data_IF_612527159436
#
_entry.id   IF_612527159436
#
_cell.length_a   1.000
_cell.length_b   1.000
_cell.length_c   1.000
_cell.angle_alpha   90.00
_cell.angle_beta   90.00
_cell.angle_gamma   90.00
#
_symmetry.space_group_name_H-M   'P 1'
#
loop_
_entity.id
_entity.type
_entity.pdbx_description
1 polymer ?
#
# COMPACT_ATOMS: atom_id res chain seq x y z
N UNK A 1 -5.04 17.63 -11.86
CA UNK A 1 -5.74 16.45 -11.30
C UNK A 1 -4.82 16.01 -10.43
N UNK A 2 -5.36 16.44 -9.16
CA UNK A 2 -4.92 15.72 -8.17
C UNK A 2 -5.68 14.08 -7.81
N UNK A 3 -5.05 13.41 -7.58
CA UNK A 3 -5.47 11.88 -7.94
C UNK A 3 -5.92 11.30 -6.28
N UNK A 4 -6.27 12.08 -5.20
CA UNK A 4 -6.21 12.10 -3.82
C UNK A 4 -6.11 10.57 -3.49
N UNK A 5 -7.08 9.75 -4.38
CA UNK A 5 -7.38 8.09 -3.91
C UNK A 5 -6.10 7.59 -4.07
N UNK A 6 -5.51 7.69 -5.17
CA UNK A 6 -4.37 6.61 -5.68
C UNK A 6 -2.51 7.53 -4.67
N UNK A 7 -2.40 8.93 -4.15
CA UNK A 7 -1.79 9.39 -3.44
C UNK A 7 -2.25 8.48 -2.11
N UNK A 8 -3.47 8.66 -1.84
CA UNK A 8 -3.98 7.91 -0.25
C UNK A 8 -3.36 6.73 -0.39
N UNK A 9 -3.69 5.64 -1.38
CA UNK A 9 -3.14 4.17 -1.63
C UNK A 9 -1.80 4.18 -1.29
N UNK A 10 -0.61 5.06 -1.91
CA UNK A 10 0.44 4.81 -1.61
C UNK A 10 0.85 5.68 -0.12
N UNK A 11 0.50 6.54 0.38
CA UNK A 11 0.60 6.95 1.59
C UNK A 11 0.54 5.44 2.34
N UNK A 12 -0.48 5.30 2.73
CA UNK A 12 -0.85 4.26 3.31
C UNK A 12 -0.02 2.61 3.31
N UNK A 13 0.52 2.10 2.02
CA UNK A 13 1.87 0.94 1.76
C UNK A 13 2.68 1.83 2.42
N UNK A 14 2.98 2.72 2.57
CA UNK A 14 4.26 3.16 3.13
C UNK A 14 4.09 2.91 4.57
N UNK A 15 2.73 3.00 5.12
CA UNK A 15 2.93 3.32 6.65
C UNK A 15 2.68 2.36 7.40
N UNK A 16 2.18 1.22 6.53
CA UNK A 16 1.83 -0.63 6.58
C UNK A 16 3.54 -1.16 6.93
N UNK A 17 3.77 -1.01 6.03
CA UNK A 17 5.63 -1.28 5.47
C UNK A 17 6.43 -0.92 6.59
N UNK A 18 6.23 0.60 7.26
CA UNK A 18 7.42 0.96 7.75
C UNK A 18 7.15 0.73 9.16
N UNK A 19 6.25 0.47 9.44
CA UNK A 19 6.25 0.53 10.93
C UNK A 19 4.43 -0.54 11.33
N UNK A 20 5.03 -1.87 12.15
CA UNK A 20 4.22 -2.81 12.73
C UNK A 20 3.09 -2.37 13.53
N UNK A 21 3.09 -1.64 14.39
CA UNK A 21 2.02 -0.71 15.34
C UNK A 21 1.60 -0.11 15.34
N UNK A 22 0.88 0.07 14.12
CA UNK A 22 -0.40 0.89 13.61
C UNK A 22 -1.80 0.34 13.66
N UNK A 23 -2.71 0.89 14.36
CA UNK A 23 -4.01 0.27 14.91
C UNK A 23 -5.07 0.80 13.18
N UNK A 24 -5.84 0.33 12.86
CA UNK A 24 -6.91 0.79 11.80
C UNK A 24 -7.29 2.05 12.61
N UNK A 25 -7.06 2.49 13.51
CA UNK A 25 -8.20 4.37 14.14
C UNK A 25 -6.92 5.31 14.05
N UNK A 26 -5.68 4.77 14.59
CA UNK A 26 -4.28 5.90 14.43
C UNK A 26 -4.00 5.61 12.89
N UNK A 27 -4.30 4.68 12.41
CA UNK A 27 -4.11 4.81 10.16
C UNK A 27 -5.24 5.83 9.96
N UNK A 28 -6.24 5.88 9.99
CA UNK A 28 -8.08 6.68 9.82
C UNK A 28 -7.65 8.51 10.01
N UNK A 29 -6.96 8.18 11.37
CA UNK A 29 -6.61 9.92 11.41
C UNK A 29 -5.39 10.20 10.85
N UNK A 30 -4.32 9.65 10.93
CA UNK A 30 -3.19 10.38 10.31
C UNK A 30 -3.46 10.35 8.70
N UNK A 31 -4.40 9.51 7.67
CA UNK A 31 -4.79 9.61 6.73
C UNK A 31 -6.06 10.78 6.16
N UNK A 32 -6.72 11.02 7.43
CA UNK A 32 -7.90 12.23 7.17
C UNK A 32 -9.06 11.46 6.64
N UNK A 33 -9.38 10.32 7.20
CA UNK A 33 -10.22 9.02 6.44
C UNK A 33 -10.77 8.67 7.75
N UNK A 34 -12.05 8.12 7.20
CA UNK A 34 -13.34 6.98 8.58
C UNK A 34 -12.13 5.97 8.32
N UNK A 35 -12.33 4.76 9.73
CA UNK A 35 -11.89 3.45 9.57
C UNK A 35 -12.14 2.51 8.87
N UNK A 36 -13.66 2.81 8.45
CA UNK A 36 -14.58 2.43 7.08
C UNK A 36 -13.45 2.16 5.81
N UNK A 37 -13.08 3.71 5.67
CA UNK A 37 -12.54 3.82 4.19
C UNK A 37 -11.05 3.02 4.28
N UNK A 38 -10.16 2.74 5.71
CA UNK A 38 -8.97 2.07 5.76
C UNK A 38 -9.40 0.54 5.36
N UNK A 39 -10.30 -0.07 5.90
CA UNK A 39 -10.65 -1.41 5.96
C UNK A 39 -11.22 -1.78 4.47
N UNK A 40 -11.57 -0.31 3.93
CA UNK A 40 -11.61 -0.89 2.57
C UNK A 40 -10.46 -1.18 1.53
N UNK A 41 -9.56 -0.34 1.70
CA UNK A 41 -7.89 -0.10 1.43
C UNK A 41 -7.26 -1.03 1.72
N UNK A 42 -7.65 -2.27 2.84
CA UNK A 42 -7.14 -3.11 3.22
C UNK A 42 -7.39 -4.15 2.39
N UNK A 43 -8.55 -4.62 2.23
CA UNK A 43 -9.80 -5.32 1.37
C UNK A 43 -9.34 -5.00 0.12
N UNK A 44 -9.19 -3.95 -0.48
CA UNK A 44 -8.10 -3.56 -2.08
C UNK A 44 -6.91 -4.50 -2.01
N UNK A 45 -6.00 -4.29 -0.97
CA UNK A 45 -4.80 -4.56 -0.73
C UNK A 45 -4.92 -6.60 -1.10
N UNK A 46 -6.14 -6.80 -0.57
CA UNK A 46 -5.78 -8.41 -0.24
C UNK A 46 -6.48 -9.17 -1.64
N UNK A 47 -7.65 -7.98 -2.01
CA UNK A 47 -7.26 -8.26 -3.64
C UNK A 47 -7.09 -8.64 -4.28
N UNK A 48 -5.84 -7.32 -4.09
CA UNK A 48 -3.92 -7.54 -5.30
C UNK A 48 -3.25 -8.67 -4.88
N UNK A 49 -4.09 -9.36 -3.86
CA UNK A 49 -3.09 -10.20 -3.64
C UNK A 49 -1.61 -10.01 -2.04
N UNK A 50 -1.81 -8.63 -1.46
CA UNK A 50 -0.84 -8.39 -0.54
C UNK A 50 -1.84 -9.32 0.45
N UNK A 51 -0.16 -9.97 1.86
CA UNK A 51 -0.90 -10.27 2.54
C UNK A 51 -1.34 -9.32 3.71
N UNK A 52 -1.83 -8.84 4.29
CA UNK A 52 -2.44 -8.00 5.46
C UNK A 52 -2.58 -8.62 6.50
N UNK A 53 -1.53 -8.54 7.65
CA UNK A 53 -1.92 -9.41 8.93
C UNK A 53 -2.15 -8.10 10.28
N UNK A 54 -3.11 -8.44 10.85
CA UNK A 54 -4.22 -7.65 11.88
C UNK A 54 -3.06 -8.91 13.34
N UNK A 55 -2.33 -8.21 14.15
CA UNK A 55 -2.08 -8.88 15.43
C UNK A 55 -2.27 -7.62 16.48
N UNK A 56 -2.83 -8.47 17.29
CA UNK A 56 -3.11 -7.42 18.84
C UNK A 56 -3.61 -5.91 18.24
N UNK A 57 -4.70 -5.75 17.38
CA UNK A 57 -5.38 -4.64 16.47
C UNK A 57 -4.61 -3.92 15.83
N UNK A 58 -2.89 -4.28 15.80
CA UNK A 58 -2.40 -3.48 14.67
C UNK A 58 -2.05 -4.30 13.63
N UNK A 59 -2.38 -3.26 12.10
CA UNK A 59 -1.91 -3.53 10.85
C UNK A 59 -1.05 -3.46 10.35
N UNK A 60 -0.64 -4.78 9.64
CA UNK A 60 0.56 -4.48 9.05
C UNK A 60 0.42 -5.20 7.53
N UNK A 61 1.36 -4.89 6.73
CA UNK A 61 2.08 -5.38 5.47
C UNK A 61 3.16 -6.53 5.56
N UNK A 62 2.78 -7.89 5.14
CA UNK A 62 3.87 -8.62 4.97
C UNK A 62 5.26 -8.79 3.98
N UNK A 63 5.86 -8.23 4.67
CA UNK A 63 7.09 -7.74 3.09
C UNK A 63 7.44 -9.42 2.56
N UNK A 64 6.79 -10.87 2.89
CA UNK A 64 7.12 -11.70 2.22
C UNK A 64 6.06 -11.69 0.96
N UNK A 65 5.02 -10.96 1.27
CA UNK A 65 4.35 -10.90 -0.11
C UNK A 65 4.96 -10.98 -1.53
N UNK A 66 4.67 -12.05 -2.24
CA UNK A 66 4.72 -12.00 -3.77
C UNK A 66 4.95 -10.19 -4.44
N UNK A 67 3.95 -9.64 -4.01
CA UNK A 67 3.71 -8.75 -4.71
C UNK A 67 4.62 -7.46 -4.62
N UNK A 68 5.41 -7.38 -3.57
CA UNK A 68 6.45 -6.72 -3.19
C UNK A 68 7.51 -6.83 -4.56
N UNK A 69 7.73 -7.69 -4.29
CA UNK A 69 8.85 -7.84 -5.44
C UNK A 69 8.18 -8.18 -6.77
N UNK A 70 7.34 -8.11 -7.27
CA UNK A 70 6.40 -7.17 -8.95
C UNK A 70 6.80 -5.99 -8.73
N UNK A 71 6.20 -5.83 -7.84
CA UNK A 71 5.73 -3.95 -7.66
C UNK A 71 7.60 -3.22 -7.67
N UNK A 72 8.08 -4.05 -6.99
CA UNK A 72 9.53 -3.72 -7.38
C UNK A 72 10.42 -3.88 -8.54
N UNK A 73 10.02 -5.00 -8.93
CA UNK A 73 10.14 -5.03 -10.81
C UNK A 73 9.55 -4.18 -11.43
N UNK A 74 8.91 -3.84 -11.41
CA UNK A 74 7.53 -2.77 -11.53
C UNK A 74 8.17 -1.30 -12.11
N UNK A 75 8.49 -0.87 -10.89
CA UNK A 75 9.19 0.21 -10.39
C UNK A 75 11.20 -0.05 -11.16
N UNK A 76 11.43 -0.86 -10.94
CA UNK A 76 12.92 -0.81 -11.40
C UNK A 76 12.75 -0.94 -13.17
N UNK A 77 12.08 -0.02 -13.72
CA UNK A 77 12.06 0.48 -15.24
C UNK A 77 13.27 1.36 -14.99
N UNK A 78 14.43 1.47 -15.78
CA UNK A 78 15.42 2.20 -15.30
C UNK A 78 15.09 3.29 -16.67
N UNK A 79 15.46 4.42 -17.01
CA UNK A 79 15.55 5.32 -17.93
C UNK A 79 15.42 5.03 -19.31
N UNK A 80 16.00 4.07 -19.52
CA UNK A 80 16.43 3.20 -20.64
C UNK A 80 15.49 2.57 -20.89
N UNK A 81 14.78 1.73 -19.87
CA UNK A 81 13.30 0.77 -20.29
C UNK A 81 12.39 1.07 -20.52
N UNK A 82 12.26 2.48 -19.87
CA UNK A 82 10.47 3.71 -20.27
C UNK A 82 10.81 4.15 -21.66
N UNK A 83 11.80 4.47 -22.11
CA UNK A 83 12.15 4.62 -23.41
C UNK A 83 11.60 3.80 -24.76
N UNK A 84 11.62 2.35 -24.48
CA UNK A 84 11.29 1.13 -25.22
C UNK A 84 9.98 1.57 -25.25
N UNK A 85 9.55 1.28 -24.71
CA UNK A 85 7.83 1.08 -24.40
C UNK A 85 7.15 2.56 -25.17
N UNK A 86 7.97 3.20 -25.89
CA UNK A 86 7.24 4.75 -26.63
C UNK A 86 7.25 4.04 -27.97
N UNK A 87 7.65 3.27 -28.58
CA UNK A 87 7.38 2.74 -29.56
C UNK A 87 6.32 1.42 -29.66
#
# INVERSE_FOLDING_TARGET
MDQPKIERLLRLIKMLTANPSLTVDETAERLSISPRTVYRYIDTFRQAGFVVKKVNGFIKLDKSSPYFKEISELIHFTEEEAYILKY
#
